data_IF_088675534871
#
_entry.id   IF_088675534871
#
_cell.length_a   1.000
_cell.length_b   1.000
_cell.length_c   1.000
_cell.angle_alpha   90.00
_cell.angle_beta   90.00
_cell.angle_gamma   90.00
#
_symmetry.space_group_name_H-M   'P 1'
#
loop_
_entity.id
_entity.type
_entity.pdbx_description
1 polymer ?
#
# COMPACT_ATOMS: atom_id res chain seq x y z
N UNK A 1 10.41 -5.63 14.08
CA UNK A 1 9.91 -5.06 12.28
C UNK A 1 10.64 -4.27 11.86
N UNK A 2 11.01 -4.52 10.63
CA UNK A 2 12.15 -3.33 9.96
C UNK A 2 11.54 -2.26 9.45
N UNK A 3 11.65 -1.06 8.88
CA UNK A 3 11.53 0.13 8.57
C UNK A 3 11.79 0.57 7.37
N UNK A 4 11.14 1.64 6.31
CA UNK A 4 11.94 2.13 5.51
C UNK A 4 11.53 3.79 5.66
N UNK A 5 12.65 4.54 5.60
CA UNK A 5 12.04 6.00 6.25
C UNK A 5 12.00 7.17 4.55
N UNK A 6 10.92 7.49 4.74
CA UNK A 6 10.66 8.37 3.26
C UNK A 6 11.18 9.64 3.22
N UNK A 7 11.26 10.04 1.94
CA UNK A 7 11.99 11.67 1.66
C UNK A 7 11.83 12.58 2.79
N UNK A 8 10.53 12.61 4.19
CA UNK A 8 9.95 13.44 4.41
C UNK A 8 10.50 13.08 5.84
N UNK A 9 11.65 12.24 6.05
CA UNK A 9 11.40 11.24 7.82
C UNK A 9 10.33 10.30 8.10
N UNK A 10 9.19 10.41 7.09
CA UNK A 10 8.16 9.21 7.94
C UNK A 10 8.91 7.99 7.45
N UNK A 11 9.05 6.84 8.75
CA UNK A 11 8.94 5.69 9.00
C UNK A 11 7.74 4.92 8.46
N UNK A 12 7.55 3.69 7.81
CA UNK A 12 7.07 2.96 6.89
C UNK A 12 7.33 1.29 7.21
N UNK A 13 6.18 0.36 7.76
CA UNK A 13 6.51 -0.93 8.15
C UNK A 13 6.82 -1.18 7.18
N UNK A 14 8.48 -2.12 6.74
CA UNK A 14 8.42 -2.68 5.73
C UNK A 14 7.42 -4.13 5.38
N UNK A 15 6.92 -4.53 5.88
CA UNK A 15 6.12 -6.03 6.39
C UNK A 15 4.61 -5.04 6.50
N UNK A 16 3.69 -4.94 6.05
CA UNK A 16 2.17 -5.03 5.95
C UNK A 16 1.50 -6.66 5.80
N UNK A 17 0.22 -5.96 5.96
CA UNK A 17 -0.87 -6.69 5.68
C UNK A 17 -1.68 -6.21 4.22
N UNK A 18 -1.93 -7.09 3.44
CA UNK A 18 -3.13 -6.99 2.66
C UNK A 18 -4.37 -7.45 2.28
N UNK A 19 -5.32 -6.58 2.97
CA UNK A 19 -6.41 -6.65 3.49
C UNK A 19 -7.84 -7.14 1.80
N UNK A 20 -6.78 -7.35 0.92
CA UNK A 20 -8.17 -7.37 -0.54
C UNK A 20 -8.61 -8.85 -0.48
N UNK A 21 -10.34 -8.65 -0.21
CA UNK A 21 -11.23 -9.98 -0.17
C UNK A 21 -11.00 -10.71 1.22
N UNK A 22 -10.71 -9.99 2.19
CA UNK A 22 -10.58 -10.11 3.70
C UNK A 22 -11.87 -9.24 4.20
N UNK A 23 -13.11 -10.01 4.27
CA UNK A 23 -14.63 -9.72 4.69
C UNK A 23 -15.10 -9.89 5.77
N UNK A 24 -16.10 -9.34 6.25
CA UNK A 24 -16.89 -9.89 7.47
C UNK A 24 -16.41 -10.11 8.73
N UNK A 25 -16.70 -10.88 9.43
CA UNK A 25 -15.77 -11.16 10.63
C UNK A 25 -14.26 -11.51 10.62
N UNK A 26 -14.39 -12.49 9.17
CA UNK A 26 -12.76 -13.38 8.99
C UNK A 26 -12.24 -11.95 8.89
N UNK A 27 -12.49 -10.86 8.49
CA UNK A 27 -11.43 -9.21 8.03
C UNK A 27 -10.83 -8.86 9.29
N UNK A 28 -11.78 -8.80 10.12
CA UNK A 28 -12.04 -8.26 11.44
C UNK A 28 -10.45 -9.35 12.09
N UNK A 29 -10.82 -10.17 12.11
CA UNK A 29 -10.34 -11.45 13.19
C UNK A 29 -8.73 -10.88 12.03
N UNK A 30 -8.26 -11.56 11.30
CA UNK A 30 -7.27 -11.20 10.27
C UNK A 30 -6.50 -9.95 10.51
N UNK A 31 -7.48 -9.20 10.52
CA UNK A 31 -6.47 -7.47 11.60
C UNK A 31 -6.29 -7.54 13.08
N UNK A 32 -6.95 -8.07 13.40
CA UNK A 32 -6.22 -8.25 14.87
C UNK A 32 -5.44 -9.28 15.47
N UNK A 33 -5.41 -10.34 14.69
CA UNK A 33 -4.00 -11.39 14.77
C UNK A 33 -3.18 -11.18 14.24
N UNK A 34 -3.13 -10.42 12.88
CA UNK A 34 -2.09 -9.59 12.59
C UNK A 34 -1.14 -8.54 13.36
N UNK A 35 -2.46 -7.60 14.22
CA UNK A 35 -1.47 -6.86 14.64
C UNK A 35 -0.94 -7.41 16.00
N UNK A 36 -1.82 -8.57 17.15
CA UNK A 36 -1.39 -9.21 17.94
C UNK A 36 0.24 -9.97 17.47
N UNK A 37 0.47 -11.08 16.65
CA UNK A 37 1.70 -11.07 15.68
C UNK A 37 3.01 -10.28 15.47
N UNK A 38 2.42 -9.17 15.68
CA UNK A 38 3.42 -7.87 15.31
C UNK A 38 3.58 -7.46 14.06
N UNK A 39 2.46 -7.19 13.17
CA UNK A 39 2.68 -6.45 11.99
C UNK A 39 2.10 -5.06 12.36
N UNK A 40 2.32 -3.95 11.62
CA UNK A 40 1.97 -2.51 12.18
C UNK A 40 2.03 -1.55 10.69
N UNK A 41 1.77 -2.41 10.08
CA UNK A 41 1.35 -1.83 8.61
C UNK A 41 -0.23 -2.69 7.47
N UNK A 42 -1.32 -1.79 7.39
CA UNK A 42 -2.47 -2.82 7.14
C UNK A 42 -2.71 -2.08 5.84
N UNK A 43 -2.93 -2.80 5.25
CA UNK A 43 -3.28 -2.13 3.88
C UNK A 43 -4.30 -2.65 3.03
N UNK A 44 -5.26 -1.62 2.99
CA UNK A 44 -7.18 -1.73 2.20
C UNK A 44 -7.16 -1.12 0.96
N UNK A 45 -8.57 -0.48 0.93
CA UNK A 45 -8.65 0.24 -0.52
C UNK A 45 -10.43 0.60 -0.60
N UNK A 46 -11.01 1.45 -0.64
CA UNK A 46 -11.84 2.01 -1.02
C UNK A 46 -13.28 1.02 -1.83
N UNK A 47 -11.92 0.42 -2.97
CA UNK A 47 -12.71 -0.70 -3.66
C UNK A 47 -12.72 -2.31 -3.25
N UNK A 48 -12.49 -2.09 -2.47
CA UNK A 48 -12.19 -3.38 -1.68
C UNK A 48 -13.85 -3.82 -0.56
N UNK A 49 -14.65 -2.76 -0.68
CA UNK A 49 -15.47 -3.17 -0.03
C UNK A 49 -15.45 -3.18 1.32
N UNK A 50 -14.21 -3.21 1.73
CA UNK A 50 -14.42 -3.69 3.66
C UNK A 50 -13.74 -3.05 4.46
N UNK A 51 -13.47 -1.68 4.19
CA UNK A 51 -13.15 -0.67 5.22
C UNK A 51 -13.42 -0.76 6.40
N UNK A 52 -14.75 -1.06 6.36
CA UNK A 52 -15.37 -0.93 8.12
C UNK A 52 -14.94 -2.13 8.65
N UNK A 53 -14.81 -3.65 8.24
CA UNK A 53 -14.21 -4.30 8.97
C UNK A 53 -12.73 -4.35 9.42
N UNK A 54 -11.70 -4.01 8.48
CA UNK A 54 -10.50 -3.57 8.53
C UNK A 54 -10.62 -2.26 9.46
N UNK A 55 -11.54 -1.11 9.77
CA UNK A 55 -11.63 -0.57 10.81
C UNK A 55 -11.75 -0.90 12.26
N UNK A 56 -12.79 -2.22 11.90
CA UNK A 56 -13.62 -2.51 13.22
C UNK A 56 -12.16 -3.45 13.82
N UNK A 57 -11.26 -4.15 13.17
CA UNK A 57 -10.25 -5.15 13.54
C UNK A 57 -9.08 -3.92 14.64
N UNK A 58 -8.55 -3.36 13.78
CA UNK A 58 -8.05 -2.16 14.45
C UNK A 58 -8.14 -1.67 15.38
N UNK A 59 -10.06 -1.08 15.62
CA UNK A 59 -10.22 -0.90 16.83
C UNK A 59 -10.63 -1.84 17.93
N UNK A 60 -10.96 -3.14 17.85
CA UNK A 60 -11.12 -4.38 18.66
C UNK A 60 -9.50 -4.93 18.57
N UNK A 61 -8.50 -4.33 18.24
CA UNK A 61 -7.01 -4.82 18.65
C UNK A 61 -6.65 -4.19 20.15
N UNK A 62 -7.08 -2.87 20.34
CA UNK A 62 -6.70 -2.21 21.32
C UNK A 62 -5.62 -1.28 21.14
N UNK A 63 -5.03 -1.72 20.29
CA UNK A 63 -3.45 -0.78 19.77
C UNK A 63 -3.59 0.43 19.72
N UNK A 64 -2.67 1.25 20.28
CA UNK A 64 -2.65 2.59 19.86
C UNK A 64 -2.50 2.98 18.05
N UNK A 65 -3.67 3.94 18.25
CA UNK A 65 -3.66 4.26 16.67
C UNK A 65 -2.04 4.75 16.33
N UNK A 66 -1.44 5.49 16.95
CA UNK A 66 -0.08 6.31 16.59
C UNK A 66 0.49 4.88 15.83
N UNK A 67 0.77 3.79 16.47
CA UNK A 67 1.70 2.50 16.44
C UNK A 67 1.72 1.38 15.08
N UNK A 68 -0.02 2.25 14.06
CA UNK A 68 -0.06 1.57 12.81
C UNK A 68 0.44 2.38 12.09
N UNK A 69 0.38 1.92 10.64
CA UNK A 69 0.96 2.72 9.35
C UNK A 69 -0.68 2.19 8.78
N UNK A 70 -2.02 2.70 8.66
CA UNK A 70 -2.68 2.84 7.94
C UNK A 70 -2.92 2.94 6.21
N UNK A 71 -3.10 1.92 5.33
CA UNK A 71 -3.01 2.45 4.10
C UNK A 71 -4.91 2.42 3.38
N UNK A 72 -4.96 3.14 2.73
CA UNK A 72 -6.60 3.23 1.67
C UNK A 72 -6.21 3.62 0.43
N UNK A 73 -6.99 3.22 -0.42
CA UNK A 73 -7.22 3.79 -1.97
C UNK A 73 -8.30 4.45 -2.66
N UNK A 74 -8.13 5.61 -3.45
CA UNK A 74 -9.33 5.08 -4.48
C UNK A 74 -9.35 4.88 -5.66
N UNK A 75 -10.57 4.93 -5.83
CA UNK A 75 -10.21 3.54 -7.23
C UNK A 75 -11.14 4.93 -8.36
N UNK A 76 -10.32 4.84 -9.90
CA UNK A 76 -10.34 6.08 -10.87
C UNK A 76 -11.53 6.23 -11.35
N UNK A 77 -12.74 5.68 -10.63
CA UNK A 77 -14.48 5.65 -11.36
C UNK A 77 -14.40 7.25 -10.29
N UNK A 78 -14.21 7.36 -9.20
CA UNK A 78 -14.16 8.29 -8.19
C UNK A 78 -13.59 9.58 -8.44
N UNK A 79 -12.62 9.88 -9.34
CA UNK A 79 -12.02 10.65 -9.35
C UNK A 79 -12.36 11.73 -9.81
N UNK A 80 -13.91 11.94 -10.45
CA UNK A 80 -14.73 13.07 -10.70
C UNK A 80 -14.78 13.62 -9.35
N UNK A 81 -15.32 13.11 -8.32
CA UNK A 81 -16.21 13.40 -7.09
C UNK A 81 -14.90 12.80 -5.90
N UNK A 82 -14.00 12.82 -5.67
CA UNK A 82 -13.02 12.12 -4.64
C UNK A 82 -12.88 12.55 -3.26
N UNK A 83 -13.90 13.62 -3.00
CA UNK A 83 -14.21 14.14 -1.83
C UNK A 83 -15.32 13.03 -1.47
N UNK A 84 -16.53 12.92 -1.91
CA UNK A 84 -17.38 11.52 -1.92
C UNK A 84 -16.71 10.27 -1.18
N UNK A 85 -15.87 9.95 -2.25
CA UNK A 85 -15.06 8.96 -1.86
C UNK A 85 -14.11 8.14 -0.36
N UNK A 86 -13.27 9.95 -0.22
CA UNK A 86 -12.34 10.06 0.83
C UNK A 86 -13.24 10.14 1.96
N UNK A 87 -14.09 10.67 2.21
CA UNK A 87 -15.69 10.71 3.24
C UNK A 87 -15.83 9.26 3.78
N UNK A 88 -16.17 8.94 2.16
CA UNK A 88 -16.82 7.47 2.69
C UNK A 88 -15.46 6.29 3.73
N UNK A 89 -14.29 5.98 3.23
CA UNK A 89 -13.29 5.90 3.87
C UNK A 89 -13.20 6.15 5.18
N UNK A 90 -13.14 7.39 5.04
CA UNK A 90 -12.87 8.03 6.57
C UNK A 90 -14.20 7.57 7.63
N UNK A 91 -15.05 7.74 7.26
CA UNK A 91 -16.06 6.72 7.87
C UNK A 91 -15.97 5.32 7.71
N UNK A 92 -16.01 4.54 6.58
CA UNK A 92 -16.01 3.21 7.11
C UNK A 92 -14.78 2.88 8.13
N UNK A 93 -13.53 3.34 7.93
CA UNK A 93 -12.40 2.92 8.29
C UNK A 93 -12.84 3.26 9.89
N UNK A 94 -13.50 4.74 10.53
CA UNK A 94 -14.20 4.94 11.28
C UNK A 94 -12.54 5.09 12.67
N UNK A 95 -11.47 5.76 12.08
CA UNK A 95 -9.71 6.13 12.42
C UNK A 95 -10.02 7.78 12.29
N UNK A 96 -9.05 7.85 13.61
CA UNK A 96 -8.64 9.28 13.35
C UNK A 96 -7.98 9.87 11.88
N UNK A 97 -7.36 9.51 11.34
CA UNK A 97 -6.48 9.73 9.96
C UNK A 97 -6.04 8.50 9.44
N UNK A 98 -5.87 8.52 8.09
CA UNK A 98 -5.31 7.97 7.87
C UNK A 98 -3.77 7.78 6.95
N UNK A 99 -2.50 6.87 7.35
CA UNK A 99 -1.19 7.35 6.94
C UNK A 99 -0.90 7.71 5.92
N UNK A 100 -1.10 7.10 4.98
CA UNK A 100 -1.12 7.13 3.38
C UNK A 100 -2.79 6.74 2.60
N UNK A 101 -3.07 7.74 1.61
CA UNK A 101 -3.88 7.59 0.94
C UNK A 101 -3.50 7.98 -0.71
N UNK A 102 -4.11 6.19 -1.37
CA UNK A 102 -3.25 6.71 -2.91
C UNK A 102 -4.28 6.55 -3.77
N UNK A 103 -3.86 6.98 -4.84
CA UNK A 103 -4.88 6.82 -6.00
C UNK A 103 -4.33 5.25 -6.63
N UNK A 104 -5.34 4.49 -6.49
CA UNK A 104 -5.01 3.40 -6.78
C UNK A 104 -4.76 2.63 -8.27
N UNK A 105 -5.36 3.36 -8.94
CA UNK A 105 -4.65 3.27 -10.56
C UNK A 105 -4.67 4.67 -11.65
N UNK A 106 -3.77 5.20 -12.40
CA UNK A 106 -3.85 6.00 -13.50
C UNK A 106 -4.93 6.06 -14.38
N UNK A 107 -5.70 6.60 -13.94
CA UNK A 107 -6.91 6.93 -14.81
C UNK A 107 -6.48 7.51 -16.17
N UNK A 108 -7.02 6.84 -17.25
CA UNK A 108 -6.42 7.63 -18.69
C UNK A 108 -7.23 8.88 -18.61
N UNK A 109 -7.90 9.39 -18.02
CA UNK A 109 -8.39 10.66 -18.07
C UNK A 109 -7.41 11.79 -16.98
N UNK A 110 -6.30 12.39 -17.56
CA UNK A 110 -5.67 13.12 -17.07
C UNK A 110 -5.96 14.13 -15.99
N UNK A 111 -7.37 14.74 -16.38
CA UNK A 111 -7.69 15.79 -15.47
C UNK A 111 -8.26 15.33 -14.37
N UNK A 112 -9.25 14.32 -14.98
CA UNK A 112 -9.98 13.72 -13.64
C UNK A 112 -8.74 13.12 -12.50
N UNK A 113 -7.79 12.73 -13.29
CA UNK A 113 -6.29 12.13 -12.51
C UNK A 113 -5.50 13.30 -11.21
N UNK A 114 -5.46 14.46 -12.37
CA UNK A 114 -5.23 15.39 -11.52
C UNK A 114 -5.99 16.48 -10.54
N UNK A 115 -7.28 16.35 -10.58
CA UNK A 115 -8.00 16.76 -9.54
C UNK A 115 -8.32 16.19 -8.68
N UNK A 116 -8.29 14.21 -9.35
CA UNK A 116 -8.23 14.00 -7.41
C UNK A 116 -7.07 13.43 -6.69
N UNK A 117 -5.82 14.16 -7.38
CA UNK A 117 -4.35 13.82 -6.52
C UNK A 117 -4.52 15.37 -5.56
N UNK A 118 -4.66 16.74 -6.40
CA UNK A 118 -4.94 17.41 -5.68
C UNK A 118 -6.13 18.06 -4.94
N UNK A 119 -7.05 17.08 -4.43
CA UNK A 119 -7.75 16.90 -3.62
C UNK A 119 -7.37 15.95 -2.80
N UNK A 120 -6.24 15.02 -2.80
CA UNK A 120 -5.72 14.37 -2.07
C UNK A 120 -5.09 15.11 -1.30
N UNK A 121 -4.12 16.26 -1.74
CA UNK A 121 -3.29 17.15 -1.10
C UNK A 121 -4.27 18.05 -0.08
N UNK A 122 -5.70 18.26 -0.92
CA UNK A 122 -6.20 19.52 0.23
C UNK A 122 -6.82 18.98 1.22
N UNK A 123 -6.57 17.47 1.32
CA UNK A 123 -7.06 16.80 2.54
C UNK A 123 -6.43 16.30 3.25
N UNK A 124 -4.86 16.09 2.87
CA UNK A 124 -3.50 16.28 3.94
C UNK A 124 -3.55 17.31 4.22
N UNK A 125 -3.88 18.59 4.11
CA UNK A 125 -3.67 19.70 4.69
C UNK A 125 -4.36 19.79 6.16
N UNK A 126 -5.80 19.35 5.34
CA UNK A 126 -6.81 19.06 6.32
C UNK A 126 -6.29 18.23 7.70
N UNK A 127 -5.19 17.35 7.93
CA UNK A 127 -4.90 16.40 8.35
C UNK A 127 -5.90 14.72 8.43
N UNK A 128 -6.65 14.63 7.63
CA UNK A 128 -7.02 13.42 7.63
C UNK A 128 -6.16 12.17 6.80
N UNK A 129 -4.83 13.10 5.99
CA UNK A 129 -3.58 11.73 5.61
C UNK A 129 -2.75 12.41 6.25
N UNK A 130 -1.26 11.63 6.45
CA UNK A 130 -0.26 11.94 6.76
C UNK A 130 0.60 11.99 5.29
N UNK A 131 -0.07 11.23 4.72
CA UNK A 131 0.83 11.27 3.32
C UNK A 131 -0.25 10.95 2.32
N UNK A 132 0.11 11.12 0.92
CA UNK A 132 -0.19 10.88 -0.63
C UNK A 132 0.52 10.04 -1.11
N UNK A 133 0.04 9.23 -2.08
CA UNK A 133 0.89 8.22 -3.11
C UNK A 133 -0.13 7.94 -4.25
N UNK A 134 0.35 7.41 -4.56
CA UNK A 134 0.17 6.51 -6.07
C UNK A 134 0.07 5.02 -5.97
N UNK A 135 -0.62 3.84 -6.88
CA UNK A 135 -0.86 2.79 -6.80
C UNK A 135 -0.62 2.68 -8.39
N UNK A 136 -0.05 1.28 -9.17
CA UNK A 136 0.50 1.23 -10.64
C UNK A 136 0.91 2.31 -11.82
N UNK A 137 1.51 3.31 -10.86
CA UNK A 137 1.40 4.47 -11.76
C UNK A 137 3.06 3.76 -12.21
N UNK A 138 3.50 3.93 -13.65
CA UNK A 138 4.61 3.73 -14.02
C UNK A 138 5.20 5.07 -14.73
N UNK A 139 6.71 5.08 -14.79
CA UNK A 139 7.90 6.41 -14.98
C UNK A 139 6.62 7.63 -15.43
N UNK A 140 5.98 7.37 -16.67
CA UNK A 140 5.54 8.55 -17.61
C UNK A 140 4.68 8.85 -16.85
N UNK A 141 3.59 8.03 -16.43
CA UNK A 141 2.53 8.84 -15.07
C UNK A 141 3.03 9.41 -13.79
N UNK A 142 4.33 9.10 -13.84
CA UNK A 142 4.96 9.93 -12.47
C UNK A 142 5.60 11.04 -12.96
N UNK A 143 6.24 11.18 -13.76
CA UNK A 143 7.29 12.81 -14.45
C UNK A 143 5.36 13.00 -14.85
N UNK A 144 4.28 12.95 -15.08
CA UNK A 144 3.01 13.77 -15.41
C UNK A 144 2.83 14.48 -13.88
N UNK A 145 2.69 13.58 -13.27
CA UNK A 145 2.16 14.43 -11.88
C UNK A 145 3.74 15.52 -11.28
N UNK A 146 5.03 15.22 -11.42
CA UNK A 146 5.95 15.54 -11.24
C UNK A 146 5.93 17.36 -12.16
N UNK A 147 5.30 17.23 -13.37
CA UNK A 147 4.87 18.17 -14.24
C UNK A 147 4.02 19.10 -13.64
N UNK A 148 2.67 18.45 -13.57
CA UNK A 148 1.46 19.55 -12.53
C UNK A 148 1.92 19.72 -11.56
N UNK A 149 2.57 19.02 -10.57
CA UNK A 149 2.49 19.22 -9.10
C UNK A 149 3.97 19.94 -8.65
N UNK A 150 5.32 19.97 -9.17
CA UNK A 150 6.46 20.37 -8.79
C UNK A 150 7.24 19.15 -8.20
N UNK A 151 6.56 18.17 -7.93
CA UNK A 151 6.96 16.91 -6.65
C UNK A 151 6.31 15.69 -7.49
N UNK A 152 7.43 14.62 -6.59
CA UNK A 152 6.86 13.29 -7.00
C UNK A 152 5.62 12.30 -5.43
N UNK A 153 4.98 11.87 -5.91
CA UNK A 153 4.24 11.08 -4.92
C UNK A 153 5.59 10.49 -3.55
N UNK A 154 4.96 10.24 -2.70
CA UNK A 154 5.95 9.21 -1.54
C UNK A 154 6.04 7.89 -1.83
N UNK A 155 4.97 7.37 -2.03
CA UNK A 155 5.01 5.69 -2.55
C UNK A 155 4.21 5.70 -3.95
N UNK A 156 4.72 4.42 -4.59
CA UNK A 156 4.42 3.99 -5.39
C UNK A 156 4.07 2.64 -5.26
N UNK A 157 2.78 1.88 -4.91
CA UNK A 157 2.47 0.47 -4.95
C UNK A 157 2.21 -0.21 -6.20
N UNK A 158 3.15 -1.01 -6.54
CA UNK A 158 2.26 -1.78 -7.44
C UNK A 158 3.00 -3.48 -7.33
N UNK A 159 2.12 -4.64 -8.74
CA UNK A 159 2.85 -5.73 -8.51
C UNK A 159 4.30 -6.24 -8.50
N UNK A 160 5.01 -6.33 -7.60
CA UNK A 160 6.10 -7.06 -7.49
C UNK A 160 6.64 -8.14 -6.88
N UNK A 161 6.42 -9.03 -7.86
CA UNK A 161 7.18 -10.60 -7.48
C UNK A 161 9.13 -11.28 -7.79
N UNK A 162 9.58 -12.08 -7.51
CA UNK A 162 10.65 -12.68 -8.31
C UNK A 162 10.25 -12.38 -10.07
N UNK A 163 9.42 -13.76 -10.23
CA UNK A 163 8.65 -13.31 -11.61
C UNK A 163 8.52 -12.00 -12.48
N UNK A 164 8.19 -11.15 -11.63
CA UNK A 164 8.03 -9.78 -12.13
C UNK A 164 8.35 -8.51 -11.34
N UNK A 165 9.70 -8.23 -11.67
CA UNK A 165 10.63 -7.79 -10.96
C UNK A 165 10.54 -5.52 -11.22
N UNK A 166 9.82 -5.31 -12.11
CA UNK A 166 9.05 -4.43 -12.42
C UNK A 166 11.17 -3.13 -12.60
N UNK A 167 11.87 -3.89 -13.07
CA UNK A 167 13.44 -3.08 -13.13
C UNK A 167 13.11 -1.85 -13.03
N UNK A 168 12.75 -1.39 -14.61
CA UNK A 168 12.71 -0.24 -15.11
C UNK A 168 11.84 0.98 -13.60
N UNK A 169 10.65 0.64 -13.50
CA UNK A 169 9.62 1.43 -12.63
C UNK A 169 10.60 0.89 -11.24
N UNK A 170 11.21 0.73 -11.13
CA UNK A 170 12.05 0.14 -9.83
C UNK A 170 13.11 1.52 -9.99
N UNK A 171 14.15 1.33 -10.80
CA UNK A 171 15.26 1.92 -11.07
C UNK A 171 14.72 3.24 -10.92
N UNK A 172 13.93 3.58 -11.51
CA UNK A 172 12.89 4.97 -11.41
C UNK A 172 12.84 5.49 -10.10
N UNK A 173 11.71 4.93 -9.41
CA UNK A 173 11.31 5.16 -7.99
C UNK A 173 12.58 5.43 -7.40
N UNK A 174 13.67 4.48 -7.19
CA UNK A 174 14.77 4.30 -6.38
C UNK A 174 15.18 5.79 -6.40
N UNK A 175 16.01 5.75 -7.70
CA UNK A 175 16.27 7.26 -7.93
C UNK A 175 15.96 8.93 -7.43
N UNK A 176 14.53 8.48 -7.76
CA UNK A 176 13.63 9.58 -7.17
C UNK A 176 12.69 9.69 -5.82
N UNK A 177 13.48 8.87 -5.11
CA UNK A 177 13.45 8.63 -3.69
C UNK A 177 11.74 8.36 -3.17
N UNK A 178 10.81 7.74 -4.27
CA UNK A 178 9.90 7.06 -4.39
C UNK A 178 9.99 5.75 -3.72
N UNK A 179 9.36 5.59 -2.02
CA UNK A 179 9.22 3.90 -1.34
C UNK A 179 8.51 3.62 -2.64
N UNK A 180 8.64 2.25 -3.03
CA UNK A 180 8.07 0.81 -3.35
C UNK A 180 7.39 0.22 -2.40
N UNK A 181 6.14 0.11 -2.81
CA UNK A 181 5.30 -1.12 -2.04
C UNK A 181 4.72 -2.56 -3.22
N UNK A 182 5.63 -3.58 -3.12
CA UNK A 182 5.42 -4.56 -3.47
C UNK A 182 4.06 -5.13 -3.16
N UNK A 183 2.63 -5.28 -3.91
CA UNK A 183 1.29 -5.92 -3.62
C UNK A 183 1.45 -7.10 -4.47
N UNK A 184 0.49 -8.16 -4.25
CA UNK A 184 1.05 -9.34 -4.68
C UNK A 184 2.30 -10.17 -4.97
N UNK A 185 2.93 -10.37 -3.80
CA UNK A 185 3.98 -11.02 -4.01
C UNK A 185 4.55 -12.47 -4.47
N UNK A 186 3.55 -12.72 -4.06
CA UNK A 186 2.95 -14.03 -4.46
C UNK A 186 2.60 -14.63 -5.72
N UNK A 187 2.29 -13.75 -6.58
CA UNK A 187 1.79 -13.90 -8.33
C UNK A 187 0.65 -14.49 -7.65
N UNK A 188 -0.20 -14.33 -6.98
CA UNK A 188 -1.77 -15.07 -6.62
C UNK A 188 -1.27 -16.51 -6.31
N UNK A 189 -0.29 -16.73 -5.33
CA UNK A 189 -0.03 -18.12 -5.01
C UNK A 189 0.58 -18.99 -6.56
N UNK A 190 0.84 -18.54 -7.78
CA UNK A 190 1.67 -19.34 -8.71
C UNK A 190 2.92 -19.69 -8.61
N UNK A 191 3.66 -18.98 -7.93
CA UNK A 191 5.01 -18.99 -7.91
C UNK A 191 5.63 -19.00 -6.81
N UNK A 192 4.27 -19.79 -5.86
CA UNK A 192 4.89 -20.88 -4.46
C UNK A 192 5.64 -21.85 -4.45
N UNK A 193 5.06 -22.21 -5.73
CA UNK A 193 5.87 -23.92 -6.05
C UNK A 193 7.12 -23.68 -7.01
N UNK A 194 7.77 -22.63 -7.66
CA UNK A 194 9.16 -22.36 -8.33
C UNK A 194 9.92 -23.06 -7.79
N UNK A 195 10.34 -24.23 -8.03
CA UNK A 195 11.91 -24.74 -8.16
C UNK A 195 13.22 -24.06 -7.65
N UNK A 196 13.32 -22.94 -8.07
CA UNK A 196 14.34 -22.50 -7.73
C UNK A 196 13.98 -21.63 -6.71
N UNK A 197 12.97 -21.04 -6.11
CA UNK A 197 12.67 -20.47 -4.93
C UNK A 197 12.47 -21.66 -3.84
N UNK A 198 11.73 -22.87 -4.21
CA UNK A 198 12.14 -24.29 -3.53
C UNK A 198 13.21 -24.63 -3.10
N UNK A 199 14.22 -24.51 -4.27
CA UNK A 199 15.89 -24.66 -3.44
C UNK A 199 16.38 -23.65 -2.45
N UNK A 200 16.06 -22.86 -2.72
CA UNK A 200 16.45 -20.86 -1.94
C UNK A 200 15.84 -21.52 -0.38
N UNK A 201 14.49 -21.88 -0.61
CA UNK A 201 13.67 -21.62 0.54
C UNK A 201 14.25 -22.96 1.14
N UNK A 202 14.63 -24.11 1.08
CA UNK A 202 15.11 -25.29 2.02
C UNK A 202 16.66 -24.94 2.04
N UNK A 203 17.64 -24.55 1.19
CA UNK A 203 18.87 -24.03 1.71
C UNK A 203 18.66 -22.56 3.23
N UNK A 204 17.86 -22.51 3.24
CA UNK A 204 17.57 -21.27 4.19
C UNK A 204 16.51 -22.25 5.69
N UNK A 205 16.15 -23.16 5.36
CA UNK A 205 15.16 -23.78 6.33
C UNK A 205 14.01 -22.93 6.17
N UNK A 206 13.16 -22.02 5.20
CA UNK A 206 12.26 -21.37 5.23
C UNK A 206 11.18 -21.99 4.33
N UNK A 207 10.07 -21.30 4.29
CA UNK A 207 9.25 -21.29 2.97
C UNK A 207 9.72 -20.50 2.23
N UNK A 208 9.09 -21.09 0.44
CA UNK A 208 9.24 -19.45 -0.11
C UNK A 208 8.18 -18.71 -0.27
N UNK A 209 7.02 -18.75 0.81
CA UNK A 209 6.51 -17.11 1.13
C UNK A 209 7.66 -16.73 1.87
N UNK A 210 8.21 -16.53 2.85
CA UNK A 210 9.52 -16.16 3.77
C UNK A 210 10.45 -15.28 2.64
N UNK A 211 11.28 -16.31 1.57
CA UNK A 211 11.92 -16.12 0.95
C UNK A 211 11.63 -14.93 0.03
N UNK A 212 10.52 -15.04 -0.51
CA UNK A 212 9.78 -13.96 -1.19
C UNK A 212 9.73 -12.56 -0.53
N UNK A 213 9.08 -12.73 0.43
CA UNK A 213 8.77 -11.72 1.72
C UNK A 213 10.22 -10.82 1.97
N UNK A 214 11.24 -11.57 2.29
CA UNK A 214 13.08 -11.38 2.48
C UNK A 214 13.48 -10.71 1.18
N UNK A 215 13.49 -10.91 0.43
CA UNK A 215 13.86 -10.81 -1.11
C UNK A 215 13.18 -9.53 -1.33
N UNK A 216 12.25 -9.03 -0.91
CA UNK A 216 11.10 -7.26 -1.20
C UNK A 216 12.27 -6.83 -0.67
N UNK A 217 11.74 -7.11 0.94
CA UNK A 217 12.51 -6.27 2.20
C UNK A 217 14.07 -5.92 1.72
N UNK A 218 14.58 -7.14 1.32
CA UNK A 218 16.29 -6.58 0.98
C UNK A 218 16.41 -5.77 -0.52
N UNK A 219 15.65 -5.78 -1.22
CA UNK A 219 15.31 -4.65 -2.17
C UNK A 219 15.22 -3.21 -2.04
N UNK A 220 14.65 -3.17 -0.34
CA UNK A 220 14.22 -1.85 -0.19
C UNK A 220 12.56 -1.61 -0.41
N UNK A 221 12.12 -2.51 -0.50
CA UNK A 221 10.63 -2.27 -0.69
C UNK A 221 9.92 -2.36 0.59
N UNK A 222 8.51 -2.02 0.79
CA UNK A 222 7.32 -2.70 1.71
C UNK A 222 6.71 -3.61 1.10
N UNK A 223 5.81 -4.44 1.59
CA UNK A 223 5.72 -5.98 1.00
C UNK A 223 3.97 -6.11 1.36
N UNK A 224 3.16 -6.46 1.15
CA UNK A 224 1.83 -6.25 1.56
C UNK A 224 1.41 -7.55 1.24
N UNK A 225 1.79 -9.26 1.65
CA UNK A 225 1.20 -10.44 1.44
C UNK A 225 -0.32 -9.99 1.96
N UNK A 226 -1.43 -11.17 1.47
CA UNK A 226 -2.28 -11.50 1.71
C UNK A 226 -2.58 -12.54 2.72
#
# INVERSE_FOLDING_TARGET
>A
MEYITMRNGTKVPMLGLGCYKSEEQEGVEAVKSAIEIGYRHIDTANFYENEKYVGRGIRESGIDREKLFVVSKIWPTSFKTPEVAIEYSMRALNIDYIDMYLLHWPSQNEYARNHAFETLLKYKEKGYFKEVGVSNFKKEHLEKLKETFGFYPMMNQIEISPWLQKKEDYAFCQENDIVMTACVPFAKGNILNDPKLVEIAEKHGKNVGQVILRWNIQRGNCVIPK
#
